data_IF_814478751543
#
_entry.id   IF_814478751543
#
_cell.length_a   1.000
_cell.length_b   1.000
_cell.length_c   1.000
_cell.angle_alpha   90.00
_cell.angle_beta   90.00
_cell.angle_gamma   90.00
#
_symmetry.space_group_name_H-M   'P 1'
#
loop_
_entity.id
_entity.type
_entity.pdbx_description
1 polymer ?
#
# COMPACT_ATOMS: atom_id res chain seq x y z
N UNK A 1 -10.74 0.79 -28.30
CA UNK A 1 -9.41 1.30 -27.90
C UNK A 1 -9.73 2.38 -26.79
N UNK A 2 -10.05 2.06 -25.57
CA UNK A 2 -10.03 2.49 -24.38
C UNK A 2 -8.93 3.35 -23.30
N UNK A 3 -8.32 4.23 -23.34
CA UNK A 3 -7.29 4.33 -22.18
C UNK A 3 -7.48 5.27 -21.39
N UNK A 4 -7.57 4.73 -20.11
CA UNK A 4 -8.18 5.68 -18.85
C UNK A 4 -7.21 5.63 -17.68
N UNK A 5 -6.65 7.52 -18.42
CA UNK A 5 -5.71 8.02 -17.18
C UNK A 5 -6.15 7.85 -15.72
N UNK A 6 -4.61 7.29 -14.53
CA UNK A 6 -5.11 7.81 -13.64
C UNK A 6 -4.42 8.67 -12.81
N UNK A 7 -4.95 9.59 -12.08
CA UNK A 7 -3.82 10.83 -11.81
C UNK A 7 -3.77 10.45 -10.24
N UNK A 8 -2.23 10.79 -10.21
CA UNK A 8 -1.70 10.23 -8.67
C UNK A 8 -1.24 11.29 -8.13
N UNK A 9 -1.57 11.68 -6.74
CA UNK A 9 -1.34 13.66 -6.02
C UNK A 9 0.23 13.04 -5.64
N UNK A 10 1.01 14.16 -5.85
CA UNK A 10 2.29 14.34 -5.80
C UNK A 10 2.64 14.94 -4.32
N UNK A 11 1.73 14.01 -3.34
CA UNK A 11 2.36 14.42 -1.98
C UNK A 11 2.32 12.88 -1.44
N UNK A 12 2.95 11.83 -1.50
CA UNK A 12 3.41 11.32 -0.13
C UNK A 12 4.68 11.38 0.01
N UNK A 13 4.71 12.41 1.06
CA UNK A 13 5.84 12.79 2.00
C UNK A 13 6.64 11.32 2.16
N UNK A 14 7.43 11.26 1.31
CA UNK A 14 8.90 9.89 1.72
C UNK A 14 9.78 10.81 2.66
N UNK A 15 10.09 9.59 3.58
CA UNK A 15 10.96 9.93 4.85
C UNK A 15 12.49 10.11 4.34
N UNK A 16 12.57 10.06 3.31
CA UNK A 16 14.42 9.98 2.98
C UNK A 16 14.39 11.10 2.54
N UNK A 17 15.31 12.42 2.82
CA UNK A 17 15.95 13.16 2.47
C UNK A 17 16.82 13.00 1.42
N UNK A 18 16.37 13.11 0.10
CA UNK A 18 17.51 13.04 -1.15
C UNK A 18 18.89 14.05 -1.07
N UNK A 19 20.01 14.13 -0.51
CA UNK A 19 21.35 14.92 -0.22
C UNK A 19 21.12 15.19 -1.81
N UNK A 20 21.51 16.41 -1.89
CA UNK A 20 21.44 17.45 -2.42
C UNK A 20 22.57 17.71 -3.35
N UNK A 21 23.13 16.57 -3.97
CA UNK A 21 25.04 16.49 -4.72
C UNK A 21 24.57 16.37 -5.83
N UNK A 22 23.47 17.08 -6.74
CA UNK A 22 22.95 17.01 -7.91
C UNK A 22 23.01 18.30 -8.47
N UNK A 23 24.46 18.95 -8.57
CA UNK A 23 24.31 20.24 -9.15
C UNK A 23 26.06 20.58 -9.96
N UNK A 24 26.21 20.68 -11.30
CA UNK A 24 27.09 21.20 -11.76
C UNK A 24 27.69 19.43 -13.08
N UNK A 25 26.66 19.86 -14.26
CA UNK A 25 27.33 19.82 -15.54
C UNK A 25 26.47 20.45 -16.25
N UNK A 26 26.86 21.69 -16.99
CA UNK A 26 26.29 22.14 -17.78
C UNK A 26 25.77 21.43 -19.10
N UNK A 27 24.88 21.40 -19.96
CA UNK A 27 24.56 21.01 -20.82
C UNK A 27 23.29 21.95 -21.37
N UNK A 28 22.90 22.83 -22.20
CA UNK A 28 21.78 23.80 -21.80
C UNK A 28 21.14 22.78 -23.54
N UNK A 29 19.84 22.05 -23.36
CA UNK A 29 18.86 21.95 -24.06
C UNK A 29 17.18 22.05 -23.18
N UNK A 30 16.86 23.26 -23.54
CA UNK A 30 15.18 24.02 -23.16
C UNK A 30 14.42 23.17 -22.44
N UNK A 31 13.78 23.59 -21.74
CA UNK A 31 12.58 23.60 -20.88
C UNK A 31 11.52 22.97 -22.08
N UNK A 32 11.27 21.47 -21.81
CA UNK A 32 9.40 21.31 -21.70
C UNK A 32 9.04 20.85 -20.35
N UNK A 33 7.89 21.23 -20.56
CA UNK A 33 7.06 20.60 -18.93
C UNK A 33 6.45 19.57 -19.22
N UNK A 34 6.37 18.86 -18.19
CA UNK A 34 5.62 18.07 -17.66
C UNK A 34 5.02 17.26 -18.37
N UNK A 35 5.58 15.98 -19.44
CA UNK A 35 4.87 14.99 -20.07
C UNK A 35 5.20 13.80 -18.90
N UNK A 36 3.90 13.14 -18.48
CA UNK A 36 3.81 11.81 -17.68
C UNK A 36 4.67 11.11 -18.27
N UNK A 37 6.36 10.54 -17.68
CA UNK A 37 6.89 9.05 -17.97
C UNK A 37 5.71 8.07 -17.75
N UNK A 38 5.23 7.32 -18.78
CA UNK A 38 4.53 6.14 -19.24
C UNK A 38 5.29 5.07 -18.84
N UNK A 39 5.51 4.86 -17.56
CA UNK A 39 5.71 3.25 -17.72
C UNK A 39 4.64 2.53 -18.20
N UNK A 40 4.88 1.62 -19.23
CA UNK A 40 4.35 0.36 -19.38
C UNK A 40 4.61 -0.54 -18.43
N UNK A 41 3.69 -0.60 -17.47
CA UNK A 41 3.19 -1.10 -16.07
C UNK A 41 2.61 -2.28 -16.64
N UNK A 42 3.62 -3.76 -16.22
CA UNK A 42 3.19 -5.16 -16.34
C UNK A 42 1.69 -5.68 -15.89
N UNK A 43 0.74 -6.01 -16.46
CA UNK A 43 -0.61 -6.35 -16.02
C UNK A 43 -0.16 -7.11 -14.51
N UNK A 44 1.09 -7.88 -13.82
CA UNK A 44 1.10 -8.24 -13.06
C UNK A 44 1.44 -7.38 -11.87
N UNK A 45 2.25 -6.04 -11.81
CA UNK A 45 2.44 -4.73 -10.76
C UNK A 45 1.16 -4.29 -11.05
N UNK A 46 -0.03 -4.01 -12.41
CA UNK A 46 -1.27 -3.40 -11.88
C UNK A 46 -1.83 -4.02 -10.73
N UNK A 47 -2.23 -5.25 -11.05
CA UNK A 47 -2.95 -6.43 -10.32
C UNK A 47 -2.52 -5.96 -8.74
N UNK A 48 -1.67 -6.08 -8.42
CA UNK A 48 -1.19 -5.97 -7.13
C UNK A 48 -1.11 -4.65 -6.88
N UNK A 49 -1.04 -3.62 -7.60
CA UNK A 49 -1.72 -2.16 -6.60
C UNK A 49 -2.60 -1.94 -6.81
N UNK A 50 -4.17 -2.63 -7.39
CA UNK A 50 -5.84 -2.78 -6.82
C UNK A 50 -5.60 -3.83 -5.64
N UNK A 51 -4.95 -4.78 -5.42
CA UNK A 51 -5.41 -5.58 -4.32
C UNK A 51 -4.65 -4.77 -2.97
N UNK A 52 -3.92 -4.31 -3.01
CA UNK A 52 -3.01 -3.57 -2.21
C UNK A 52 -4.30 -2.09 -1.68
N UNK A 53 -4.65 -1.73 -2.86
CA UNK A 53 -5.55 -0.82 -2.33
C UNK A 53 -7.41 -1.21 -1.81
N UNK A 54 -7.24 -2.37 -2.38
CA UNK A 54 -8.34 -3.08 -1.59
C UNK A 54 -8.55 -3.42 0.25
N UNK A 55 -7.00 -4.12 0.16
CA UNK A 55 -5.98 -4.29 1.64
C UNK A 55 -6.50 -2.64 2.66
N UNK A 56 -6.06 -1.81 1.95
CA UNK A 56 -6.37 -0.53 2.70
C UNK A 56 -7.61 -0.01 2.87
N UNK A 57 -8.20 -0.32 1.92
CA UNK A 57 -9.51 0.19 2.09
C UNK A 57 -10.56 -1.01 2.81
N UNK A 58 -10.08 -2.32 3.41
CA UNK A 58 -10.63 -3.22 4.04
C UNK A 58 -10.15 -2.74 5.46
N UNK A 59 -8.54 -2.32 5.55
CA UNK A 59 -7.98 -1.98 7.51
C UNK A 59 -8.65 -0.59 7.61
N UNK A 60 -8.82 0.22 6.62
CA UNK A 60 -9.37 1.71 7.04
C UNK A 60 -10.64 1.08 7.47
N UNK A 61 -11.61 0.26 6.60
CA UNK A 61 -12.89 0.04 7.57
C UNK A 61 -12.77 -0.35 8.82
N UNK A 62 -12.09 -1.79 9.06
CA UNK A 62 -11.92 -2.63 10.00
C UNK A 62 -11.65 -1.46 11.57
N UNK A 63 -10.64 -0.32 10.83
CA UNK A 63 -10.29 0.58 12.06
C UNK A 63 -11.45 1.66 12.36
N UNK A 64 -12.56 1.75 11.77
CA UNK A 64 -13.83 2.71 12.14
C UNK A 64 -14.79 1.60 13.01
N UNK A 65 -14.64 0.34 12.83
CA UNK A 65 -16.12 -0.26 13.46
C UNK A 65 -15.37 -0.33 14.93
N UNK A 66 -16.28 0.13 15.83
CA UNK A 66 -16.36 0.16 17.27
C UNK A 66 -17.28 -0.51 17.47
N UNK A 67 -16.82 -1.86 18.13
CA UNK A 67 -17.99 -2.73 18.80
C UNK A 67 -18.04 -2.55 20.63
N UNK A 68 -17.19 -1.99 20.72
CA UNK A 68 -17.15 -2.02 22.43
C UNK A 68 -19.17 -0.80 22.46
N UNK A 69 -18.57 0.22 21.75
CA UNK A 69 -20.14 0.85 22.13
C UNK A 69 -21.59 0.78 22.19
N UNK A 70 -21.66 -0.76 20.87
CA UNK A 70 -22.43 -1.09 20.38
C UNK A 70 -22.92 -2.51 21.72
N UNK A 71 -22.26 -3.10 22.22
CA UNK A 71 -22.16 -3.75 23.18
C UNK A 71 -22.71 -3.38 24.33
N UNK A 72 -21.97 -1.93 24.83
CA UNK A 72 -22.44 -1.09 25.56
C UNK A 72 -23.50 -0.36 25.92
N UNK A 73 -24.34 0.18 25.04
CA UNK A 73 -25.47 0.04 24.23
C UNK A 73 -26.07 -1.01 24.68
N UNK A 74 -26.11 -2.26 24.18
CA UNK A 74 -26.92 -3.34 24.10
C UNK A 74 -27.30 -3.79 25.58
N UNK A 75 -26.08 -3.26 26.63
CA UNK A 75 -26.43 -3.51 28.12
C UNK A 75 -27.35 -2.56 28.77
N UNK A 76 -26.88 -1.37 28.34
CA UNK A 76 -27.60 -0.31 28.60
C UNK A 76 -29.16 -0.86 28.58
N UNK A 77 -29.77 -0.62 27.54
CA UNK A 77 -30.84 -1.17 26.38
C UNK A 77 -31.49 -2.36 27.84
N UNK A 78 -30.61 -3.48 28.07
CA UNK A 78 -31.28 -4.55 28.93
C UNK A 78 -31.57 -3.97 30.43
N UNK A 79 -30.56 -3.35 31.02
CA UNK A 79 -30.53 -3.05 32.32
C UNK A 79 -31.78 -2.01 32.51
N UNK A 80 -32.15 -0.77 31.56
CA UNK A 80 -33.53 0.01 31.20
C UNK A 80 -34.63 -0.68 31.16
N UNK A 81 -34.66 -2.03 30.65
CA UNK A 81 -35.84 -2.67 30.58
C UNK A 81 -36.09 -2.47 28.85
N UNK A 82 -35.34 -2.18 28.39
CA UNK A 82 -35.43 -1.45 26.90
C UNK A 82 -35.81 -3.18 26.01
N UNK A 83 -35.01 -4.33 25.96
CA UNK A 83 -34.87 -5.39 25.90
C UNK A 83 -35.56 -6.68 26.73
N UNK A 84 -36.12 -7.30 26.44
CA UNK A 84 -36.53 -8.49 27.38
C UNK A 84 -34.73 -9.37 27.51
N UNK A 85 -34.69 -10.05 28.73
CA UNK A 85 -33.74 -10.84 28.52
C UNK A 85 -33.67 -12.31 27.89
N UNK A 86 -34.61 -12.50 27.21
CA UNK A 86 -35.17 -13.69 26.10
C UNK A 86 -34.73 -13.09 24.70
N UNK A 87 -34.36 -11.89 24.61
CA UNK A 87 -35.02 -10.98 23.53
C UNK A 87 -33.39 -10.78 23.28
N UNK A 88 -32.24 -10.61 24.15
CA UNK A 88 -30.55 -10.09 24.03
C UNK A 88 -30.08 -10.95 22.64
N UNK A 89 -30.51 -12.36 22.60
CA UNK A 89 -29.56 -12.59 21.49
C UNK A 89 -30.41 -12.40 20.49
N UNK A 90 -31.29 -12.36 20.10
CA UNK A 90 -31.56 -11.64 19.00
C UNK A 90 -30.96 -9.92 18.42
N UNK A 91 -30.98 -9.42 19.63
CA UNK A 91 -30.19 -7.64 19.80
C UNK A 91 -29.24 -7.96 19.67
N UNK A 92 -28.80 -9.35 19.98
CA UNK A 92 -26.64 -9.24 19.60
C UNK A 92 -26.81 -9.61 18.78
N UNK A 93 -27.43 -10.09 17.72
CA UNK A 93 -27.11 -10.10 16.20
C UNK A 93 -26.48 -9.24 15.10
N UNK A 94 -27.08 -7.88 15.77
CA UNK A 94 -26.17 -6.58 14.78
C UNK A 94 -24.86 -6.93 15.42
N UNK A 95 -24.26 -6.75 16.47
CA UNK A 95 -22.48 -7.66 16.75
C UNK A 95 -21.92 -8.43 15.78
N UNK A 96 -23.05 -10.06 15.94
CA UNK A 96 -22.12 -11.01 15.38
C UNK A 96 -22.60 -10.70 13.64
N UNK A 97 -23.32 -9.79 13.13
CA UNK A 97 -23.13 -9.41 12.14
C UNK A 97 -21.91 -8.45 11.46
N UNK A 98 -21.57 -7.36 12.46
CA UNK A 98 -20.72 -6.85 12.11
C UNK A 98 -19.36 -7.06 12.45
N UNK A 99 -19.16 -8.71 13.50
CA UNK A 99 -17.93 -9.59 13.56
C UNK A 99 -17.89 -10.16 12.10
N UNK A 100 -19.26 -10.28 11.62
CA UNK A 100 -19.22 -11.10 10.31
C UNK A 100 -18.24 -10.41 9.01
N UNK A 101 -18.80 -9.45 8.99
CA UNK A 101 -18.10 -8.14 8.44
C UNK A 101 -16.63 -8.14 8.34
N UNK A 102 -16.18 -8.23 9.78
CA UNK A 102 -14.35 -8.53 10.07
C UNK A 102 -14.02 -9.00 9.63
N UNK A 103 -14.42 -10.19 9.87
CA UNK A 103 -13.86 -11.52 9.49
C UNK A 103 -13.54 -11.48 8.01
N UNK A 104 -14.80 -11.14 7.29
CA UNK A 104 -14.58 -11.21 5.73
C UNK A 104 -13.38 -9.80 5.35
N UNK A 105 -13.08 -9.05 6.04
CA UNK A 105 -12.02 -8.13 5.45
C UNK A 105 -11.27 -8.65 5.81
N UNK A 106 -10.88 -9.14 7.05
CA UNK A 106 -9.43 -9.49 7.63
C UNK A 106 -9.07 -10.84 6.37
N UNK A 107 -10.03 -11.76 5.99
CA UNK A 107 -9.92 -13.11 4.84
C UNK A 107 -8.84 -12.09 3.92
N UNK A 108 -9.08 -10.93 3.16
CA UNK A 108 -8.73 -10.63 2.25
C UNK A 108 -7.49 -9.64 2.36
N UNK A 109 -6.79 -9.43 3.68
CA UNK A 109 -5.35 -9.18 3.47
C UNK A 109 -4.20 -10.14 3.86
N UNK A 110 -3.31 -9.87 3.14
CA UNK A 110 -2.21 -10.73 3.26
C UNK A 110 -1.62 -10.02 4.33
N UNK A 111 -1.26 -11.55 4.65
CA UNK A 111 0.45 -11.46 5.92
C UNK A 111 -0.25 -11.18 7.42
N UNK A 112 -1.36 -11.22 7.55
CA UNK A 112 -2.09 -10.90 8.84
C UNK A 112 -1.43 -12.44 9.05
N UNK A 113 -1.25 -13.72 9.16
CA UNK A 113 -0.50 -15.11 9.62
C UNK A 113 0.65 -14.71 9.22
N UNK A 114 1.34 -13.85 8.85
CA UNK A 114 3.15 -13.82 9.15
C UNK A 114 3.71 -13.34 10.38
N UNK A 115 4.42 -14.08 10.56
CA UNK A 115 5.00 -13.15 11.76
C UNK A 115 5.94 -11.79 11.75
N UNK A 116 6.01 -10.64 12.17
CA UNK A 116 6.84 -9.91 12.62
C UNK A 116 8.26 -9.88 11.76
N UNK A 117 9.31 -11.32 12.56
CA UNK A 117 10.28 -11.66 11.91
C UNK A 117 10.06 -11.59 10.46
N UNK A 118 9.55 -12.55 10.04
CA UNK A 118 9.01 -13.22 8.46
C UNK A 118 8.83 -11.71 8.20
N UNK A 119 8.21 -11.63 7.92
CA UNK A 119 8.30 -9.91 7.38
C UNK A 119 9.49 -9.15 6.99
N UNK A 120 10.12 -9.04 8.25
CA UNK A 120 11.53 -8.01 8.20
C UNK A 120 12.60 -8.98 7.53
N UNK A 121 12.48 -10.22 7.35
CA UNK A 121 13.38 -11.18 6.26
C UNK A 121 13.27 -10.71 4.93
N UNK A 122 11.93 -10.66 4.84
CA UNK A 122 11.49 -10.67 3.37
C UNK A 122 11.55 -9.57 2.76
N UNK A 123 11.90 -7.96 3.55
CA UNK A 123 12.32 -6.81 3.48
C UNK A 123 13.64 -6.88 3.16
N UNK A 124 14.25 -7.52 4.09
CA UNK A 124 15.87 -7.52 4.03
C UNK A 124 16.43 -8.00 2.66
N UNK A 125 15.68 -9.30 2.68
CA UNK A 125 15.91 -9.95 0.99
C UNK A 125 15.72 -9.08 -0.10
N UNK A 126 14.65 -8.50 -0.32
CA UNK A 126 13.73 -7.75 -1.32
C UNK A 126 15.11 -6.82 -1.75
N UNK A 127 15.54 -5.85 -0.52
CA UNK A 127 16.19 -4.64 -0.43
C UNK A 127 17.76 -5.03 -1.26
N UNK A 128 18.42 -6.72 -0.39
CA UNK A 128 19.44 -7.21 -0.65
C UNK A 128 19.54 -7.32 -2.72
N UNK A 129 18.07 -7.59 -3.08
CA UNK A 129 17.86 -7.79 -4.47
C UNK A 129 17.91 -6.53 -5.53
N UNK A 130 17.17 -5.48 -4.64
CA UNK A 130 17.04 -4.15 -5.19
C UNK A 130 18.38 -3.53 -5.31
N UNK A 131 19.20 -3.75 -4.23
CA UNK A 131 21.02 -3.59 -4.18
C UNK A 131 21.46 -4.17 -5.21
N UNK A 132 21.75 -5.25 -5.33
CA UNK A 132 22.08 -5.82 -6.47
C UNK A 132 21.89 -5.33 -7.86
N UNK A 133 20.55 -5.21 -8.46
CA UNK A 133 20.06 -4.97 -9.71
C UNK A 133 20.69 -3.51 -9.71
N UNK A 134 20.81 -2.78 -8.81
CA UNK A 134 21.24 -1.33 -8.94
C UNK A 134 22.23 -1.75 -9.32
N UNK A 135 23.34 -2.03 -8.34
CA UNK A 135 24.73 -2.49 -8.93
C UNK A 135 25.22 -2.72 -10.40
N UNK A 136 24.22 -3.93 -11.03
CA UNK A 136 24.38 -4.58 -12.16
C UNK A 136 23.77 -2.83 -13.40
N UNK A 137 22.99 -2.35 -13.10
CA UNK A 137 22.90 -1.46 -14.13
C UNK A 137 24.22 -0.30 -13.97
N UNK A 138 24.53 -0.04 -13.01
CA UNK A 138 25.55 0.95 -12.47
C UNK A 138 26.70 0.51 -13.23
N UNK A 139 27.00 -1.09 -12.88
CA UNK A 139 28.04 -1.64 -14.12
C UNK A 139 27.85 -1.84 -15.55
N UNK A 140 26.73 -2.01 -15.36
CA UNK A 140 26.30 -2.13 -17.07
C UNK A 140 26.68 0.02 -18.06
N UNK A 141 26.29 0.62 -17.19
CA UNK A 141 25.85 1.88 -17.52
C UNK A 141 27.30 2.23 -17.55
N UNK A 142 28.42 2.11 -16.95
CA UNK A 142 29.58 2.44 -17.04
C UNK A 142 30.53 1.61 -18.30
N UNK A 143 29.92 0.58 -18.15
CA UNK A 143 30.30 -0.03 -19.90
C UNK A 143 30.06 0.50 -20.93
N UNK A 144 28.67 1.32 -21.10
CA UNK A 144 28.54 1.35 -22.31
C UNK A 144 28.82 2.87 -22.42
N UNK A 145 29.36 3.67 -21.16
CA UNK A 145 29.35 5.17 -21.10
C UNK A 145 31.45 4.68 -21.35
N UNK A 146 32.35 3.87 -21.20
CA UNK A 146 33.56 3.48 -21.87
C UNK A 146 33.56 3.43 -23.39
N UNK A 147 32.28 2.63 -23.68
CA UNK A 147 32.76 2.17 -25.29
C UNK A 147 32.35 3.78 -25.69
N UNK A 148 31.32 4.31 -25.54
CA UNK A 148 31.50 5.50 -25.91
C UNK A 148 32.14 6.30 -26.47
N UNK A 149 33.17 6.49 -25.04
CA UNK A 149 34.28 7.18 -25.13
C UNK A 149 35.68 7.03 -26.39
N UNK A 150 35.50 5.26 -26.11
CA UNK A 150 36.34 4.59 -27.30
C UNK A 150 36.16 4.78 -28.70
N UNK A 151 34.93 5.63 -29.60
CA UNK A 151 34.30 5.35 -30.50
C UNK A 151 34.37 6.99 -30.58
N UNK A 152 34.80 8.07 -30.33
CA UNK A 152 34.95 9.09 -30.21
C UNK A 152 36.63 9.39 -30.92
#
# INVERSE_FOLDING_TARGET
MFTSQVKIPSKLGTPYEIDKDFTSVGGSTRSSENEPVTVDIDEETRSRVDQLEKEHIALTEIRRVELLPLLLDLIEELKLGKIEPKDFDNAAGRIRAQISKIRGLLDNVEGLSESSESRINKLKELDAKITRKRQELLDFREVVMKRDRSAK
#
